data_IF_465254470268
#
_entry.id   IF_465254470268
#
_cell.length_a   1.000
_cell.length_b   1.000
_cell.length_c   1.000
_cell.angle_alpha   90.00
_cell.angle_beta   90.00
_cell.angle_gamma   90.00
#
_symmetry.space_group_name_H-M   'P 1'
#
loop_
_entity.id
_entity.type
_entity.pdbx_description
1 polymer ?
#
# COMPACT_ATOMS: atom_id res chain seq x y z
N UNK A 1 46.19 155.34 44.20
CA UNK A 1 45.79 154.92 43.17
C UNK A 1 46.25 153.44 43.02
N UNK A 2 48.08 152.75 43.07
CA UNK A 2 48.14 151.82 43.50
C UNK A 2 47.39 150.75 44.47
N UNK A 3 47.18 151.47 46.14
CA UNK A 3 46.76 150.44 47.27
C UNK A 3 45.48 149.78 47.02
N UNK A 4 44.08 150.71 46.08
CA UNK A 4 42.90 150.11 45.65
C UNK A 4 42.58 149.18 44.88
N UNK A 5 43.65 149.03 43.77
CA UNK A 5 43.75 148.35 42.95
C UNK A 5 44.40 146.81 43.38
N UNK A 6 45.65 147.03 44.05
CA UNK A 6 46.04 145.67 44.66
C UNK A 6 44.69 145.43 46.07
N UNK A 7 44.28 145.86 46.57
CA UNK A 7 42.65 145.05 47.27
C UNK A 7 41.62 144.62 46.79
N UNK A 8 41.12 145.39 45.24
CA UNK A 8 40.55 144.56 44.54
C UNK A 8 41.17 143.51 43.79
N UNK A 9 42.05 143.62 43.45
CA UNK A 9 42.86 142.28 42.66
C UNK A 9 43.06 140.74 44.03
N UNK A 10 43.23 141.45 45.32
CA UNK A 10 43.60 140.62 45.73
C UNK A 10 41.70 139.91 46.84
N UNK A 11 40.94 140.79 46.28
CA UNK A 11 39.53 140.26 46.36
C UNK A 11 39.01 139.14 45.05
N UNK A 12 39.97 139.54 44.24
CA UNK A 12 39.38 138.95 42.98
C UNK A 12 40.12 137.26 42.81
N UNK A 13 41.40 137.52 43.75
CA UNK A 13 41.96 136.40 43.35
C UNK A 13 41.40 135.23 44.97
N UNK A 14 40.72 135.97 46.03
CA UNK A 14 39.94 135.60 47.06
C UNK A 14 38.87 134.33 46.28
N UNK A 15 37.97 135.47 45.79
CA UNK A 15 36.78 135.54 45.39
C UNK A 15 36.90 134.17 44.10
N UNK A 16 38.50 133.99 43.21
CA UNK A 16 38.17 132.96 42.43
C UNK A 16 38.91 132.07 43.03
N UNK A 17 40.30 131.94 44.09
CA UNK A 17 39.86 130.51 44.96
C UNK A 17 38.47 130.00 45.55
N UNK A 18 38.12 131.03 46.19
CA UNK A 18 36.73 130.57 46.53
C UNK A 18 35.72 129.51 45.70
N UNK A 19 35.59 130.19 44.75
CA UNK A 19 34.95 129.60 43.61
C UNK A 19 35.94 128.46 42.72
N UNK A 20 36.73 128.23 42.65
CA UNK A 20 37.78 127.20 42.41
C UNK A 20 37.52 126.33 43.40
N UNK A 21 37.60 126.49 44.58
CA UNK A 21 37.18 125.20 45.96
C UNK A 21 35.92 124.72 46.18
N UNK A 22 34.79 125.73 45.51
CA UNK A 22 33.82 125.60 45.28
C UNK A 22 33.01 124.38 44.54
N UNK A 23 34.19 124.77 43.43
CA UNK A 23 33.77 124.06 42.35
C UNK A 23 34.71 122.51 42.30
N UNK A 24 35.97 122.87 42.89
CA UNK A 24 36.77 121.67 43.44
C UNK A 24 35.85 120.52 44.17
N UNK A 25 34.74 121.61 45.31
CA UNK A 25 34.43 120.44 46.33
C UNK A 25 33.21 119.79 45.58
N UNK A 26 32.46 120.65 44.57
CA UNK A 26 31.06 120.17 44.32
C UNK A 26 31.40 118.97 43.20
N UNK A 27 32.70 118.95 42.54
CA UNK A 27 32.98 117.85 41.41
C UNK A 27 33.80 116.69 42.27
N UNK A 28 34.04 117.17 43.42
CA UNK A 28 34.11 115.72 44.30
C UNK A 28 33.49 115.15 45.19
N UNK A 29 32.11 115.97 45.34
CA UNK A 29 31.06 115.49 45.58
C UNK A 29 30.35 114.25 44.62
N UNK A 30 30.53 114.79 43.33
CA UNK A 30 30.00 113.94 41.92
C UNK A 30 30.53 113.28 41.64
N UNK A 31 31.74 112.93 41.84
CA UNK A 31 32.42 112.00 41.72
C UNK A 31 32.63 110.91 42.78
N UNK A 32 32.26 111.33 43.65
CA UNK A 32 32.17 110.31 45.51
C UNK A 32 30.96 109.37 44.95
N UNK A 33 29.81 110.20 44.68
CA UNK A 33 28.24 109.96 44.61
C UNK A 33 28.69 108.67 42.69
N UNK A 34 28.85 109.12 42.38
CA UNK A 34 29.45 108.05 41.01
C UNK A 34 30.14 107.05 41.19
N UNK A 35 30.85 107.14 42.13
CA UNK A 35 31.98 106.14 42.57
C UNK A 35 31.10 105.02 43.82
N UNK A 36 29.58 105.58 44.24
CA UNK A 36 29.15 105.16 45.48
C UNK A 36 28.32 104.07 44.82
N UNK A 37 28.05 104.68 43.69
CA UNK A 37 27.06 104.51 43.08
C UNK A 37 27.28 103.17 41.47
N UNK A 38 28.21 103.15 41.24
CA UNK A 38 29.15 101.93 40.29
C UNK A 38 29.12 101.08 41.81
N UNK A 39 30.47 101.34 42.90
CA UNK A 39 30.54 99.94 43.94
C UNK A 39 29.13 99.62 44.17
N UNK A 40 27.71 100.07 44.56
CA UNK A 40 26.88 99.33 44.87
C UNK A 40 26.49 98.34 43.44
N UNK A 41 26.17 99.30 42.36
CA UNK A 41 25.73 98.49 40.66
C UNK A 41 26.82 96.71 40.85
N UNK A 42 28.27 96.95 41.27
CA UNK A 42 29.17 96.00 41.27
C UNK A 42 28.99 95.16 42.58
N UNK A 43 28.34 95.41 43.54
CA UNK A 43 27.93 94.34 44.70
C UNK A 43 27.01 93.76 44.31
N UNK A 44 25.77 94.60 43.90
CA UNK A 44 24.65 93.68 43.39
C UNK A 44 24.55 92.76 42.03
N UNK A 45 25.77 93.01 41.58
CA UNK A 45 26.44 92.15 40.09
C UNK A 45 26.67 90.75 40.41
N UNK A 46 27.91 91.35 41.71
CA UNK A 46 28.45 90.25 42.29
C UNK A 46 27.52 89.25 43.03
N UNK A 47 26.47 89.85 43.72
CA UNK A 47 25.34 88.64 44.38
C UNK A 47 24.41 88.08 43.43
N UNK A 48 23.94 88.44 42.61
CA UNK A 48 23.18 88.56 41.49
C UNK A 48 23.66 87.21 40.56
N UNK A 49 25.23 87.29 40.36
CA UNK A 49 26.03 86.05 40.08
C UNK A 49 25.86 85.05 40.65
N UNK A 50 26.18 85.01 41.98
CA UNK A 50 26.49 84.29 42.80
C UNK A 50 25.01 83.08 43.02
N UNK A 51 23.88 84.18 43.51
CA UNK A 51 22.48 84.07 43.57
C UNK A 51 22.08 82.84 42.32
N UNK A 52 22.54 83.39 40.79
CA UNK A 52 22.22 82.57 39.41
C UNK A 52 23.31 81.46 39.57
N UNK A 53 24.44 81.43 40.21
CA UNK A 53 25.21 79.63 40.29
C UNK A 53 24.62 78.70 41.40
N UNK A 54 24.15 79.70 42.89
CA UNK A 54 23.79 78.03 43.21
C UNK A 54 22.36 77.84 42.49
N UNK A 55 21.62 78.72 42.11
CA UNK A 55 20.29 78.43 41.68
C UNK A 55 20.43 77.13 40.26
N UNK A 56 21.72 77.12 39.36
CA UNK A 56 21.99 76.42 38.47
C UNK A 56 22.54 75.36 39.11
N UNK A 57 23.48 75.43 39.92
CA UNK A 57 23.77 73.87 41.20
C UNK A 57 22.60 73.38 41.85
N UNK A 58 20.93 74.20 42.17
CA UNK A 58 20.20 73.11 42.39
C UNK A 58 19.52 73.36 41.58
N UNK A 59 19.47 73.47 40.42
CA UNK A 59 18.43 72.98 39.04
C UNK A 59 19.47 71.84 38.47
N UNK A 60 20.75 71.59 38.64
CA UNK A 60 21.37 70.36 38.25
C UNK A 60 21.16 69.38 39.14
N UNK A 61 21.03 69.29 40.49
CA UNK A 61 20.95 68.53 41.26
C UNK A 61 19.76 67.83 41.32
N UNK A 62 18.39 68.87 41.05
CA UNK A 62 16.63 68.26 40.31
C UNK A 62 17.14 67.64 39.57
N UNK A 63 17.64 67.86 38.65
CA UNK A 63 17.69 66.98 37.00
C UNK A 63 17.91 65.71 37.48
N UNK A 64 19.60 65.61 37.97
CA UNK A 64 20.18 64.41 38.02
C UNK A 64 19.23 63.68 39.06
N UNK A 65 18.22 64.37 40.05
CA UNK A 65 17.46 63.37 41.03
C UNK A 65 16.17 62.89 40.01
N UNK A 66 15.80 63.35 39.65
CA UNK A 66 15.07 63.16 38.60
C UNK A 66 14.78 61.75 37.70
N UNK A 67 16.41 62.34 36.83
CA UNK A 67 16.54 61.47 36.09
C UNK A 67 17.22 60.14 36.89
N UNK A 68 17.69 59.95 38.21
CA UNK A 68 17.74 58.72 39.01
C UNK A 68 16.05 58.20 39.18
N UNK A 69 14.94 59.26 39.76
CA UNK A 69 13.74 58.62 39.63
C UNK A 69 13.46 57.91 38.85
N UNK A 70 13.76 58.57 37.67
CA UNK A 70 12.95 58.09 36.38
C UNK A 70 13.64 56.32 35.93
N UNK A 71 14.90 56.75 36.19
CA UNK A 71 15.63 55.21 36.06
C UNK A 71 15.05 54.04 37.36
N UNK A 72 15.23 54.64 38.17
CA UNK A 72 14.52 53.82 39.31
C UNK A 72 13.34 53.45 38.83
N UNK A 73 12.15 53.97 38.65
CA UNK A 73 11.46 53.41 38.26
C UNK A 73 11.02 52.78 36.65
N UNK A 74 11.77 52.86 35.74
CA UNK A 74 12.03 52.09 34.39
C UNK A 74 12.34 50.88 35.09
N UNK A 75 13.42 50.52 35.99
CA UNK A 75 14.05 49.13 36.36
C UNK A 75 12.76 48.27 37.04
N UNK A 76 11.94 49.48 37.87
CA UNK A 76 11.13 48.24 38.76
C UNK A 76 9.65 47.71 37.67
N UNK A 77 9.44 48.78 36.94
CA UNK A 77 8.22 48.60 36.25
C UNK A 77 8.56 48.30 34.83
N UNK A 78 9.16 48.50 34.08
CA UNK A 78 9.58 48.26 32.23
C UNK A 78 10.38 47.48 32.28
N UNK A 79 10.52 46.24 33.24
CA UNK A 79 11.36 44.87 32.59
C UNK A 79 10.76 44.31 32.10
N UNK A 80 11.84 43.95 30.65
CA UNK A 80 11.17 43.12 29.56
C UNK A 80 10.41 42.05 30.03
N UNK A 81 10.64 40.79 31.12
CA UNK A 81 9.79 40.02 31.49
C UNK A 81 8.20 40.43 32.03
N UNK A 82 8.27 41.18 32.41
CA UNK A 82 7.17 41.83 33.01
C UNK A 82 5.80 42.41 31.38
N UNK A 83 6.60 42.69 30.54
CA UNK A 83 5.54 42.98 29.34
C UNK A 83 4.59 41.76 29.32
N UNK A 84 3.30 42.38 28.90
CA UNK A 84 2.26 41.36 28.64
C UNK A 84 2.82 40.27 27.61
N UNK A 85 3.56 40.63 26.37
CA UNK A 85 3.72 39.65 25.64
C UNK A 85 5.50 39.06 25.70
N UNK A 86 5.87 39.00 26.65
CA UNK A 86 7.15 38.58 26.96
C UNK A 86 7.01 36.73 26.69
N UNK A 87 5.68 36.31 26.44
CA UNK A 87 5.24 34.86 26.72
C UNK A 87 5.83 34.81 25.19
N UNK A 88 5.48 35.39 24.34
CA UNK A 88 5.53 35.50 22.79
C UNK A 88 6.77 35.58 22.24
N UNK A 89 7.66 36.62 23.09
CA UNK A 89 9.01 36.91 22.76
C UNK A 89 10.02 36.36 23.99
N UNK A 90 9.62 35.49 24.38
CA UNK A 90 10.62 34.74 25.43
C UNK A 90 11.64 34.30 24.02
N UNK A 91 13.21 34.70 24.56
CA UNK A 91 14.06 34.00 23.38
C UNK A 91 14.09 32.23 23.75
N UNK A 92 13.63 31.54 24.75
CA UNK A 92 13.65 30.36 25.47
C UNK A 92 12.45 29.64 25.15
N UNK A 93 11.17 30.40 24.85
CA UNK A 93 9.49 29.81 24.27
C UNK A 93 10.29 28.22 23.67
N UNK A 94 10.76 28.23 22.83
CA UNK A 94 10.77 27.23 21.61
C UNK A 94 11.25 25.87 22.44
N UNK A 95 12.11 26.17 23.91
CA UNK A 95 12.64 25.17 24.47
C UNK A 95 11.77 24.85 25.44
N UNK A 96 10.90 25.26 26.26
CA UNK A 96 9.90 25.67 27.16
C UNK A 96 8.40 24.73 26.65
N UNK A 97 8.49 25.51 25.55
CA UNK A 97 7.06 24.23 24.76
C UNK A 97 7.21 22.75 24.78
N UNK A 98 6.42 22.15 25.30
CA UNK A 98 5.94 20.58 24.97
C UNK A 98 5.99 20.78 23.85
N UNK A 99 6.75 19.09 22.69
CA UNK A 99 6.19 19.17 21.48
C UNK A 99 4.84 18.78 21.15
N UNK A 100 4.09 18.33 21.90
CA UNK A 100 2.28 18.45 22.27
C UNK A 100 1.96 19.27 22.28
N UNK A 101 2.43 20.50 22.44
CA UNK A 101 1.86 21.84 22.39
C UNK A 101 1.50 22.59 21.37
N UNK A 102 2.85 22.22 20.98
CA UNK A 102 3.31 22.82 19.32
C UNK A 102 2.80 22.17 18.15
N UNK A 103 2.03 20.99 18.56
CA UNK A 103 1.33 19.84 17.20
C UNK A 103 -0.38 20.42 17.70
N UNK A 104 -0.51 21.26 16.93
CA UNK A 104 -1.55 21.37 16.20
C UNK A 104 -1.89 20.24 15.24
N UNK A 105 -1.54 18.67 15.93
CA UNK A 105 -1.97 17.43 15.11
C UNK A 105 -3.41 17.54 15.47
N UNK A 106 -4.25 17.43 14.14
CA UNK A 106 -5.86 17.14 14.09
C UNK A 106 -5.89 15.38 14.57
N UNK A 107 -6.49 15.57 16.17
CA UNK A 107 -6.00 13.97 16.19
C UNK A 107 -6.71 12.52 15.47
N UNK A 108 -6.02 11.78 14.42
CA UNK A 108 -6.13 10.85 13.87
C UNK A 108 -6.92 11.40 12.83
N UNK A 109 -6.55 10.92 11.61
CA UNK A 109 -6.89 11.08 10.58
C UNK A 109 -7.33 9.58 10.16
N UNK A 110 -8.73 9.60 9.96
CA UNK A 110 -9.36 8.02 9.29
C UNK A 110 -8.72 6.86 8.55
N UNK A 111 -8.16 7.97 8.14
CA UNK A 111 -7.00 6.60 7.03
C UNK A 111 -5.50 6.27 7.45
N UNK A 112 -5.17 6.77 8.54
CA UNK A 112 -3.99 6.45 9.41
C UNK A 112 -4.05 5.03 9.74
N UNK A 113 -3.65 3.77 9.53
CA UNK A 113 -3.45 2.59 9.63
C UNK A 113 -1.85 2.22 10.37
N UNK A 114 -2.21 2.48 11.54
CA UNK A 114 -1.21 1.86 13.00
C UNK A 114 -0.82 0.39 12.81
N UNK A 115 -1.56 -0.39 12.50
CA UNK A 115 -1.59 -2.09 12.52
C UNK A 115 -1.30 -2.65 10.94
N UNK A 116 -0.78 -1.36 10.29
CA UNK A 116 -0.86 -2.04 9.15
C UNK A 116 0.37 -2.86 8.90
N UNK A 117 1.33 -2.96 9.51
CA UNK A 117 2.34 -4.52 9.26
C UNK A 117 1.85 -5.48 10.02
N UNK A 118 1.35 -5.28 10.98
CA UNK A 118 0.64 -6.49 11.87
C UNK A 118 -0.61 -7.12 10.72
N UNK A 119 -1.24 -6.44 10.46
CA UNK A 119 -1.57 -6.81 9.07
C UNK A 119 -1.31 -7.08 8.34
N UNK A 120 -0.52 -6.81 7.64
CA UNK A 120 0.39 -7.49 6.79
C UNK A 120 0.76 -9.06 6.65
N UNK A 121 1.36 -9.12 7.98
CA UNK A 121 1.92 -10.31 8.76
C UNK A 121 0.88 -11.04 8.99
N UNK A 122 -0.25 -11.05 9.47
CA UNK A 122 -1.35 -11.92 9.39
C UNK A 122 -1.86 -12.44 7.80
N UNK A 123 -1.92 -11.60 7.12
CA UNK A 123 -2.20 -11.64 5.68
C UNK A 123 -1.87 -12.88 5.17
N UNK A 124 -0.33 -12.80 5.37
CA UNK A 124 1.20 -13.59 5.17
C UNK A 124 1.40 -15.14 5.49
N UNK A 125 0.79 -14.85 7.24
CA UNK A 125 0.67 -16.49 7.46
C UNK A 125 -0.43 -17.14 7.14
N UNK A 126 -2.04 -16.32 6.92
CA UNK A 126 -3.29 -16.61 6.29
C UNK A 126 -2.98 -17.73 4.55
N UNK A 127 -2.12 -16.64 3.75
CA UNK A 127 -1.57 -17.01 2.69
C UNK A 127 -0.51 -18.79 2.74
N UNK A 128 0.17 -18.73 3.52
CA UNK A 128 1.12 -19.64 4.20
C UNK A 128 0.41 -20.83 3.97
N UNK A 129 -0.61 -20.43 4.99
CA UNK A 129 -1.14 -21.63 5.50
C UNK A 129 -1.84 -22.42 4.71
N UNK A 130 -2.52 -21.62 3.60
CA UNK A 130 -3.56 -22.14 2.53
C UNK A 130 -2.76 -22.85 1.45
N UNK A 131 -1.49 -22.20 1.55
CA UNK A 131 -0.48 -22.92 0.71
C UNK A 131 -0.27 -24.22 0.92
N UNK A 132 0.08 -24.13 2.03
CA UNK A 132 0.27 -25.28 3.07
C UNK A 132 -0.53 -26.58 2.60
N UNK A 133 -2.11 -26.24 3.13
CA UNK A 133 -2.92 -27.03 3.08
C UNK A 133 -3.14 -27.60 1.51
N UNK A 134 -2.89 -26.57 0.72
CA UNK A 134 -3.58 -27.10 -0.45
C UNK A 134 -2.30 -28.12 -1.48
N UNK A 135 -1.30 -27.86 -1.14
CA UNK A 135 -0.29 -28.71 -1.02
C UNK A 135 -0.18 -30.12 -0.62
N UNK A 136 -0.50 -30.06 0.66
CA UNK A 136 -0.38 -31.52 1.55
C UNK A 136 -2.21 -32.51 0.77
N UNK A 137 -3.50 -31.33 0.27
CA UNK A 137 -4.51 -32.35 0.08
C UNK A 137 -4.08 -32.58 -1.55
N UNK A 138 -3.17 -32.01 -2.69
CA UNK A 138 -2.60 -32.68 -3.77
C UNK A 138 -1.83 -33.77 -3.32
N UNK A 139 -0.80 -33.74 -2.81
CA UNK A 139 0.16 -34.85 -2.38
C UNK A 139 -0.57 -36.35 -1.87
N UNK A 140 -1.48 -35.99 -0.85
CA UNK A 140 -2.56 -36.90 -0.51
C UNK A 140 -3.34 -37.47 -1.45
N UNK A 141 -3.90 -36.94 -2.28
CA UNK A 141 -4.66 -37.37 -3.61
C UNK A 141 -3.87 -38.01 -4.57
N UNK A 142 -2.53 -37.35 -4.63
CA UNK A 142 -1.98 -38.62 -5.87
C UNK A 142 -1.22 -39.35 -5.06
N UNK A 143 -1.07 -39.39 -3.56
CA UNK A 143 -0.86 -40.63 -3.18
C UNK A 143 -1.78 -42.00 -2.85
N UNK A 144 -3.52 -41.47 -3.03
CA UNK A 144 -4.73 -42.15 -3.02
C UNK A 144 -4.52 -42.48 -4.35
N UNK A 145 -4.17 -41.67 -5.43
CA UNK A 145 -4.18 -42.26 -7.00
C UNK A 145 -3.32 -43.77 -7.24
N UNK A 146 -2.12 -43.56 -6.62
CA UNK A 146 -0.95 -44.63 -6.29
C UNK A 146 -1.34 -45.81 -5.99
N UNK A 147 -2.14 -45.40 -4.86
CA UNK A 147 -3.11 -46.94 -4.00
C UNK A 147 -3.85 -47.44 -4.72
N UNK A 148 -4.91 -46.60 -5.48
CA UNK A 148 -5.85 -47.49 -6.38
C UNK A 148 -5.28 -48.03 -7.65
N UNK A 149 -4.10 -47.59 -8.48
CA UNK A 149 -3.26 -47.99 -9.72
C UNK A 149 -2.80 -49.43 -9.00
N UNK A 150 -2.12 -49.31 -7.98
CA UNK A 150 -1.52 -50.73 -7.64
C UNK A 150 -2.47 -51.55 -7.22
N UNK A 151 -3.42 -51.54 -6.71
CA UNK A 151 -4.60 -52.40 -6.33
C UNK A 151 -5.43 -52.86 -7.50
N UNK A 152 -5.72 -51.88 -8.80
CA UNK A 152 -5.96 -52.23 -9.84
C UNK A 152 -4.79 -53.25 -10.72
N UNK A 153 -3.61 -52.35 -10.75
CA UNK A 153 -2.70 -53.98 -10.99
C UNK A 153 -2.48 -55.18 -10.40
N UNK A 154 -2.90 -55.02 -9.10
CA UNK A 154 -2.83 -56.32 -8.42
C UNK A 154 -4.15 -57.19 -9.03
N UNK A 155 -5.22 -56.69 -8.99
CA UNK A 155 -6.06 -57.56 -9.31
C UNK A 155 -5.83 -57.73 -11.00
N UNK A 156 -5.43 -56.71 -11.75
CA UNK A 156 -4.93 -57.07 -13.19
C UNK A 156 -4.14 -58.53 -13.60
N UNK A 157 -3.25 -58.71 -12.67
CA UNK A 157 -2.30 -59.64 -12.39
C UNK A 157 -3.14 -61.16 -12.01
N UNK A 158 -3.50 -60.70 -11.11
CA UNK A 158 -4.52 -61.56 -10.13
C UNK A 158 -5.91 -62.56 -11.60
N UNK A 159 -6.02 -61.27 -12.17
CA UNK A 159 -7.10 -62.15 -13.52
C UNK A 159 -6.75 -62.66 -14.37
N UNK A 160 -5.16 -62.67 -14.75
CA UNK A 160 -4.48 -63.02 -15.98
C UNK A 160 -3.96 -64.57 -15.75
N UNK A 161 -3.54 -64.45 -13.73
CA UNK A 161 -3.32 -65.69 -13.42
C UNK A 161 -4.60 -66.71 -13.60
N UNK A 162 -5.75 -66.14 -12.95
CA UNK A 162 -6.45 -67.47 -12.99
C UNK A 162 -7.28 -67.88 -14.84
N UNK A 163 -7.09 -66.44 -15.63
CA UNK A 163 -7.70 -67.32 -16.93
C UNK A 163 -6.50 -68.40 -17.55
N UNK A 164 -4.76 -68.16 -17.12
CA UNK A 164 -3.86 -69.41 -17.51
C UNK A 164 -4.41 -70.67 -16.25
N UNK A 165 -4.61 -70.19 -15.48
CA UNK A 165 -4.69 -71.46 -14.54
C UNK A 165 -6.30 -72.22 -15.13
N UNK A 166 -6.85 -71.70 -15.87
CA UNK A 166 -8.25 -71.95 -16.48
C UNK A 166 -8.08 -72.63 -18.18
N UNK A 167 -7.08 -72.25 -18.78
CA UNK A 167 -6.58 -72.12 -19.91
C UNK A 167 -5.93 -73.72 -19.54
N UNK A 168 -5.43 -74.15 -18.69
CA UNK A 168 -4.69 -75.24 -18.46
C UNK A 168 -5.24 -76.39 -18.04
N UNK A 169 -6.36 -76.25 -17.50
CA UNK A 169 -7.49 -77.36 -16.74
C UNK A 169 -8.49 -77.31 -17.95
N UNK A 170 -8.60 -76.54 -18.91
CA UNK A 170 -9.21 -76.86 -20.30
C UNK A 170 -8.66 -77.90 -21.00
N UNK A 171 -7.08 -77.41 -21.13
CA UNK A 171 -6.29 -78.28 -21.99
C UNK A 171 -6.15 -79.97 -21.62
N UNK A 172 -5.74 -80.01 -20.07
CA UNK A 172 -5.94 -81.10 -19.15
C UNK A 172 -6.74 -81.95 -19.60
N UNK A 173 -8.03 -81.58 -19.70
CA UNK A 173 -9.61 -81.58 -19.71
C UNK A 173 -9.61 -82.03 -21.20
N UNK A 174 -9.27 -81.71 -22.45
CA UNK A 174 -9.02 -82.13 -23.74
C UNK A 174 -8.05 -82.97 -24.13
N UNK A 175 -6.85 -83.21 -23.49
CA UNK A 175 -6.33 -84.10 -23.20
C UNK A 175 -6.31 -85.51 -22.86
N UNK A 176 -6.94 -85.75 -21.55
CA UNK A 176 -7.88 -86.72 -20.60
C UNK A 176 -9.02 -87.37 -21.79
N UNK A 177 -10.04 -86.74 -22.55
CA UNK A 177 -10.85 -87.13 -23.11
C UNK A 177 -10.12 -87.34 -24.42
N UNK A 178 -9.38 -86.91 -24.96
CA UNK A 178 -8.57 -87.58 -26.46
C UNK A 178 -7.85 -88.74 -25.96
N UNK A 179 -7.49 -89.15 -24.52
CA UNK A 179 -6.71 -90.66 -24.17
C UNK A 179 -7.86 -91.71 -24.04
N UNK A 180 -9.12 -91.30 -23.50
CA UNK A 180 -10.64 -91.83 -22.86
C UNK A 180 -11.19 -92.09 -24.29
N UNK A 181 -10.96 -91.45 -25.26
CA UNK A 181 -11.64 -91.86 -26.94
C UNK A 181 -10.22 -92.85 -27.54
N UNK A 182 -9.23 -92.12 -27.52
CA UNK A 182 -8.11 -93.51 -28.06
C UNK A 182 -8.12 -95.05 -27.25
N UNK A 183 -8.70 -94.89 -25.97
CA UNK A 183 -8.63 -96.58 -25.28
C UNK A 183 -10.04 -97.04 -25.23
N UNK A 184 -11.31 -95.91 -25.65
CA UNK A 184 -12.45 -96.87 -26.15
C UNK A 184 -12.46 -97.56 -27.36
N UNK A 185 -11.70 -96.32 -28.60
CA UNK A 185 -11.11 -96.75 -30.10
C UNK A 185 -10.82 -98.26 -30.01
N UNK A 186 -9.50 -98.39 -29.01
CA UNK A 186 -8.64 -99.42 -28.76
C UNK A 186 -9.80 -100.81 -28.18
N UNK A 187 -10.79 -100.41 -27.36
CA UNK A 187 -11.33 -101.30 -26.88
C UNK A 187 -12.27 -101.83 -27.73
N UNK A 188 -13.31 -101.16 -28.65
CA UNK A 188 -13.93 -101.67 -29.79
C UNK A 188 -13.32 -102.22 -30.42
N UNK A 189 -12.53 -101.84 -30.83
CA UNK A 189 -11.30 -102.30 -31.91
C UNK A 189 -11.28 -103.87 -31.42
N UNK A 190 -10.75 -104.34 -29.82
CA UNK A 190 -10.74 -105.46 -29.42
C UNK A 190 -11.98 -106.35 -29.48
N UNK A 191 -12.86 -105.87 -29.19
CA UNK A 191 -14.62 -106.47 -28.93
C UNK A 191 -14.57 -106.64 -30.24
N UNK A 192 -14.67 -105.82 -31.49
CA UNK A 192 -14.93 -106.09 -32.89
C UNK A 192 -14.20 -107.48 -33.39
N UNK A 193 -12.45 -107.53 -33.26
CA UNK A 193 -11.97 -108.64 -33.58
C UNK A 193 -12.40 -109.46 -32.05
N UNK A 194 -12.84 -109.46 -31.48
CA UNK A 194 -13.37 -111.02 -30.48
C UNK A 194 -14.59 -111.52 -31.01
N UNK A 195 -15.49 -110.56 -31.46
CA UNK A 195 -16.63 -110.64 -32.52
C UNK A 195 -16.79 -111.21 -33.63
N UNK A 196 -15.40 -111.34 -34.39
CA UNK A 196 -14.94 -111.57 -35.65
C UNK A 196 -14.27 -113.12 -35.45
N UNK A 197 -13.88 -113.05 -34.14
CA UNK A 197 -13.54 -114.32 -33.84
C UNK A 197 -14.72 -115.71 -33.26
N UNK A 198 -15.76 -115.16 -33.14
CA UNK A 198 -17.23 -115.78 -33.10
C UNK A 198 -16.84 -116.39 -34.58
N UNK A 199 -17.59 -117.82 -35.14
CA UNK A 199 -16.99 -118.19 -36.66
C UNK A 199 -18.42 -117.83 -37.21
N UNK A 200 -18.32 -116.98 -38.00
CA UNK A 200 -19.25 -116.54 -38.98
C UNK A 200 -18.06 -115.92 -40.52
N UNK A 201 -18.44 -116.31 -41.36
CA UNK A 201 -18.06 -116.53 -42.54
C UNK A 201 -17.03 -115.23 -43.06
N UNK A 202 -16.24 -116.02 -44.21
CA UNK A 202 -15.49 -115.28 -44.81
C UNK A 202 -15.47 -113.48 -45.37
N UNK A 203 -14.41 -112.30 -45.32
CA UNK A 203 -13.66 -112.06 -46.32
C UNK A 203 -13.31 -110.71 -46.10
N UNK A 204 -12.04 -110.24 -47.09
CA UNK A 204 -11.52 -109.00 -47.52
C UNK A 204 -10.58 -108.28 -46.56
N UNK A 205 -9.33 -108.78 -47.30
CA UNK A 205 -8.43 -107.21 -47.65
C UNK A 205 -7.73 -106.49 -46.56
N UNK A 206 -6.47 -106.16 -46.08
CA UNK A 206 -5.90 -104.91 -45.69
C UNK A 206 -5.50 -103.67 -46.89
N UNK A 207 -5.96 -102.38 -46.76
CA UNK A 207 -5.96 -101.52 -47.66
C UNK A 207 -4.79 -100.75 -47.01
N UNK A 208 -3.27 -101.21 -47.35
CA UNK A 208 -2.30 -99.95 -47.03
C UNK A 208 -2.42 -99.01 -47.64
N UNK A 209 -3.06 -97.65 -46.83
CA UNK A 209 -3.12 -95.85 -46.60
C UNK A 209 -2.33 -95.22 -46.35
N UNK A 210 -1.47 -95.32 -47.80
CA UNK A 210 0.23 -94.32 -46.95
C UNK A 210 -0.14 -92.82 -47.05
N UNK A 211 0.46 -92.32 -46.02
CA UNK A 211 0.36 -90.94 -45.54
C UNK A 211 1.24 -90.01 -46.83
N UNK A 212 0.47 -88.76 -47.29
CA UNK A 212 0.67 -88.24 -48.39
C UNK A 212 1.99 -87.75 -47.83
N UNK A 213 3.33 -87.79 -48.20
CA UNK A 213 4.11 -86.56 -47.97
C UNK A 213 5.36 -86.08 -48.03
N UNK A 214 6.26 -85.91 -49.02
CA UNK A 214 7.89 -85.25 -49.04
C UNK A 214 8.50 -85.94 -50.16
N UNK A 215 8.52 -85.92 -51.45
CA UNK A 215 9.44 -86.09 -52.33
C UNK A 215 9.74 -84.19 -52.88
N UNK A 216 10.71 -83.97 -52.67
CA UNK A 216 11.22 -82.71 -53.34
C UNK A 216 11.94 -82.71 -54.71
N UNK A 217 11.64 -83.20 -55.19
CA UNK A 217 11.94 -83.92 -57.37
C UNK A 217 10.69 -83.37 -58.24
N UNK A 218 9.86 -82.69 -57.60
CA UNK A 218 8.99 -82.20 -58.65
C UNK A 218 8.20 -80.95 -57.82
N UNK A 219 8.09 -80.10 -58.73
CA UNK A 219 7.38 -78.73 -58.28
C UNK A 219 5.87 -78.96 -59.18
N UNK A 220 5.46 -80.28 -58.64
CA UNK A 220 3.67 -80.10 -58.59
C UNK A 220 3.12 -79.09 -57.25
N UNK A 221 2.94 -77.64 -57.85
CA UNK A 221 2.21 -76.78 -57.47
C UNK A 221 1.20 -77.63 -56.08
N UNK A 222 0.96 -77.00 -55.12
CA UNK A 222 0.51 -77.81 -53.96
C UNK A 222 -0.76 -77.73 -54.44
N UNK A 223 -1.35 -79.05 -54.06
CA UNK A 223 -2.77 -80.08 -54.62
C UNK A 223 -3.49 -78.40 -54.64
N UNK A 224 -4.07 -77.88 -55.31
CA UNK A 224 -5.26 -76.58 -55.30
C UNK A 224 -5.75 -76.65 -54.12
N UNK A 225 -5.53 -75.74 -53.56
CA UNK A 225 -6.36 -75.23 -51.88
C UNK A 225 -7.83 -75.15 -52.75
N UNK A 226 -8.84 -75.92 -52.36
CA UNK A 226 -9.66 -75.78 -52.91
C UNK A 226 -10.41 -74.20 -53.23
N UNK A 227 -10.26 -74.08 -54.72
CA UNK A 227 -10.30 -72.18 -54.74
C UNK A 227 -11.21 -71.71 -54.68
N UNK A 228 -12.64 -72.77 -54.03
CA UNK A 228 -13.67 -72.77 -53.72
C UNK A 228 -13.68 -72.27 -51.88
N UNK A 229 -12.67 -73.00 -51.19
CA UNK A 229 -12.59 -72.44 -49.85
C UNK A 229 -11.65 -71.07 -49.56
N UNK A 230 -10.67 -70.67 -50.64
CA UNK A 230 -9.86 -69.72 -50.78
C UNK A 230 -10.77 -68.16 -50.90
N UNK A 231 -11.81 -68.54 -52.19
CA UNK A 231 -12.77 -67.48 -52.64
C UNK A 231 -13.84 -67.49 -51.36
N UNK A 232 -14.54 -68.32 -50.28
CA UNK A 232 -14.90 -68.19 -48.93
C UNK A 232 -14.52 -67.35 -48.19
N UNK A 233 -13.01 -67.35 -47.99
CA UNK A 233 -11.67 -67.04 -46.92
C UNK A 233 -11.97 -65.63 -47.49
N UNK A 234 -11.67 -64.91 -48.92
CA UNK A 234 -11.56 -63.65 -49.30
C UNK A 234 -13.23 -62.84 -49.52
N UNK A 235 -14.31 -63.76 -49.43
CA UNK A 235 -16.15 -62.78 -49.00
C UNK A 235 -15.80 -62.86 -47.67
N UNK A 236 -15.34 -63.78 -46.63
CA UNK A 236 -15.18 -63.34 -45.32
C UNK A 236 -14.61 -62.06 -45.34
N UNK A 237 -13.21 -61.95 -45.57
CA UNK A 237 -12.38 -60.70 -45.23
C UNK A 237 -13.14 -59.38 -45.64
N UNK A 238 -13.83 -59.69 -47.19
CA UNK A 238 -14.86 -58.48 -47.26
C UNK A 238 -15.60 -58.06 -46.16
N UNK A 239 -16.21 -58.90 -46.17
CA UNK A 239 -17.48 -58.75 -44.81
C UNK A 239 -17.00 -58.18 -43.47
N UNK A 240 -16.03 -59.08 -43.01
CA UNK A 240 -15.67 -58.16 -41.57
C UNK A 240 -15.02 -57.24 -41.95
N UNK A 241 -14.30 -56.49 -43.04
CA UNK A 241 -13.68 -55.46 -43.06
C UNK A 241 -14.86 -54.30 -43.58
N UNK A 242 -16.18 -54.31 -43.81
CA UNK A 242 -17.13 -53.75 -44.00
C UNK A 242 -18.03 -53.66 -42.57
N UNK A 243 -18.18 -54.57 -41.93
CA UNK A 243 -18.86 -54.71 -40.46
C UNK A 243 -17.66 -53.65 -39.91
N UNK A 244 -16.21 -53.72 -40.11
CA UNK A 244 -15.51 -53.04 -38.74
C UNK A 244 -15.34 -51.82 -39.26
N UNK A 245 -15.81 -51.23 -40.47
CA UNK A 245 -15.80 -50.20 -41.26
C UNK A 245 -17.05 -48.94 -41.18
N UNK A 246 -18.32 -50.02 -40.80
CA UNK A 246 -19.28 -49.80 -40.39
C UNK A 246 -19.64 -49.34 -38.18
N UNK A 247 -18.95 -50.31 -37.69
CA UNK A 247 -18.86 -50.10 -36.55
C UNK A 247 -18.14 -48.69 -35.99
N UNK A 248 -16.93 -48.17 -36.74
CA UNK A 248 -15.88 -47.25 -36.77
C UNK A 248 -17.13 -46.27 -37.04
N UNK A 249 -17.42 -45.84 -37.93
CA UNK A 249 -18.75 -45.13 -38.21
C UNK A 249 -19.37 -44.75 -37.41
N UNK A 250 -20.14 -45.90 -36.76
CA UNK A 250 -21.29 -45.50 -35.47
C UNK A 250 -20.50 -45.04 -34.75
N UNK A 251 -19.18 -45.52 -33.91
CA UNK A 251 -18.20 -45.10 -33.01
C UNK A 251 -18.36 -43.08 -33.11
N UNK A 252 -17.90 -42.64 -34.46
CA UNK A 252 -17.64 -41.63 -34.61
C UNK A 252 -18.56 -40.55 -35.27
N UNK A 253 -19.67 -41.27 -34.70
CA UNK A 253 -21.37 -39.99 -34.68
C UNK A 253 -21.46 -40.38 -33.36
N UNK A 254 -21.09 -40.89 -32.53
CA UNK A 254 -21.33 -41.21 -31.11
C UNK A 254 -20.17 -40.10 -30.51
N UNK A 255 -19.13 -39.85 -30.97
CA UNK A 255 -18.19 -38.86 -30.33
C UNK A 255 -18.43 -37.43 -31.01
N UNK A 256 -19.03 -37.67 -32.52
CA UNK A 256 -19.69 -36.20 -32.60
C UNK A 256 -21.04 -35.83 -31.64
N UNK A 257 -21.89 -36.67 -31.71
CA UNK A 257 -23.21 -35.85 -30.56
C UNK A 257 -22.22 -35.46 -29.49
N UNK A 258 -21.71 -36.18 -28.58
CA UNK A 258 -20.93 -35.85 -27.15
C UNK A 258 -20.20 -34.66 -27.70
N UNK A 259 -19.46 -34.83 -28.61
CA UNK A 259 -18.74 -33.08 -29.05
C UNK A 259 -19.63 -32.04 -28.83
N UNK A 260 -20.79 -32.26 -29.98
CA UNK A 260 -21.83 -31.07 -29.82
C UNK A 260 -22.22 -30.27 -28.94
N UNK A 261 -22.96 -31.94 -27.84
CA UNK A 261 -23.61 -31.56 -26.70
C UNK A 261 -22.75 -31.01 -25.65
N UNK A 262 -21.33 -31.19 -25.55
CA UNK A 262 -20.50 -30.68 -24.97
C UNK A 262 -20.30 -28.93 -25.15
N UNK A 263 -20.06 -28.77 -26.46
CA UNK A 263 -20.01 -27.55 -27.06
C UNK A 263 -21.15 -26.78 -26.72
N UNK A 264 -22.16 -27.35 -26.95
CA UNK A 264 -23.98 -26.61 -26.79
C UNK A 264 -23.39 -26.39 -25.26
N UNK A 265 -23.58 -26.92 -24.07
CA UNK A 265 -23.53 -26.90 -23.15
C UNK A 265 -22.33 -26.00 -22.38
N UNK A 266 -21.12 -26.09 -22.75
CA UNK A 266 -20.04 -24.77 -22.87
C UNK A 266 -20.16 -23.40 -23.16
N UNK A 267 -21.41 -23.42 -24.33
CA UNK A 267 -21.91 -22.15 -24.82
C UNK A 267 -22.83 -21.42 -23.86
N UNK A 268 -24.02 -21.78 -23.16
CA UNK A 268 -25.12 -22.07 -22.61
C UNK A 268 -23.93 -21.74 -21.23
N UNK A 269 -23.17 -21.97 -20.95
CA UNK A 269 -22.69 -21.49 -19.30
C UNK A 269 -21.93 -20.40 -19.69
N UNK A 270 -20.81 -20.49 -20.99
CA UNK A 270 -20.63 -18.72 -20.72
C UNK A 270 -21.55 -17.62 -21.11
N UNK A 271 -22.95 -17.72 -21.60
CA UNK A 271 -24.12 -16.88 -21.51
C UNK A 271 -24.84 -17.21 -20.33
N UNK A 272 -24.43 -17.46 -19.22
CA UNK A 272 -24.95 -17.55 -17.68
C UNK A 272 -24.06 -16.37 -17.04
N UNK A 273 -22.53 -16.67 -17.31
CA UNK A 273 -21.57 -16.01 -16.82
C UNK A 273 -21.44 -14.71 -17.08
N UNK A 274 -21.67 -14.38 -18.73
CA UNK A 274 -21.78 -13.47 -19.17
C UNK A 274 -23.20 -12.33 -18.69
N UNK A 275 -24.42 -12.78 -18.54
CA UNK A 275 -25.60 -12.21 -17.61
C UNK A 275 -25.45 -11.99 -16.39
N UNK A 276 -24.49 -13.01 -15.56
CA UNK A 276 -24.10 -12.16 -14.20
C UNK A 276 -23.09 -11.09 -14.02
N UNK A 277 -21.60 -11.49 -14.99
CA UNK A 277 -21.07 -10.49 -14.90
C UNK A 277 -21.82 -9.08 -15.29
N UNK A 278 -22.98 -8.81 -15.93
CA UNK A 278 -23.41 -7.81 -16.74
C UNK A 278 -24.23 -7.03 -15.29
N UNK A 279 -24.81 -8.10 -14.69
CA UNK A 279 -25.67 -7.77 -13.54
C UNK A 279 -24.90 -7.03 -12.14
N UNK A 280 -23.73 -7.86 -11.94
CA UNK A 280 -22.31 -7.36 -11.03
C UNK A 280 -21.88 -6.13 -11.41
N UNK A 281 -21.90 -5.60 -12.97
CA UNK A 281 -21.54 -4.15 -13.69
C UNK A 281 -22.31 -3.53 -13.02
N UNK A 282 -23.73 -3.71 -13.74
CA UNK A 282 -25.30 -2.91 -13.35
C UNK A 282 -25.18 -2.46 -11.66
N UNK A 283 -25.05 -3.09 -11.45
CA UNK A 283 -25.10 -2.86 -9.46
C UNK A 283 -23.75 -2.07 -9.11
N UNK A 284 -22.52 -2.58 -9.79
CA UNK A 284 -21.25 -1.55 -9.55
C UNK A 284 -21.32 0.09 -10.11
N UNK A 285 -21.73 0.30 -10.80
CA UNK A 285 -22.28 1.65 -11.91
C UNK A 285 -23.50 1.87 -11.07
N UNK A 286 -24.45 1.19 -10.35
CA UNK A 286 -25.79 2.14 -9.29
C UNK A 286 -24.72 2.12 -8.16
N UNK A 287 -24.16 1.72 -7.37
CA UNK A 287 -23.37 2.25 -6.12
C UNK A 287 -22.47 3.25 -6.23
N UNK A 288 -21.60 3.22 -7.78
CA UNK A 288 -20.81 4.27 -7.52
C UNK A 288 -21.60 5.70 -8.06
N UNK A 289 -22.31 5.33 -8.88
CA UNK A 289 -23.27 6.62 -9.32
C UNK A 289 -23.94 7.21 -7.68
N UNK A 290 -24.42 6.12 -6.61
CA UNK A 290 -25.20 6.85 -5.07
C UNK A 290 -24.00 7.47 -4.64
N UNK A 291 -22.84 6.74 -4.57
CA UNK A 291 -21.54 7.44 -3.72
C UNK A 291 -21.38 8.66 -4.24
N UNK A 292 -21.05 8.59 -5.81
CA UNK A 292 -21.04 10.23 -6.62
C UNK A 292 -21.95 11.36 -5.95
N UNK A 293 -23.50 10.57 -6.01
CA UNK A 293 -24.26 11.44 -5.10
C UNK A 293 -24.06 12.17 -4.21
N UNK A 294 -23.87 10.95 -3.34
CA UNK A 294 -23.55 11.31 -1.40
C UNK A 294 -22.46 12.57 -1.47
N UNK A 295 -21.36 12.12 -2.39
CA UNK A 295 -19.83 12.83 -2.10
C UNK A 295 -20.32 14.39 -2.71
N UNK A 296 -21.02 14.70 -4.05
CA UNK A 296 -21.76 15.86 -4.07
C UNK A 296 -22.51 16.64 -3.31
N UNK A 297 -23.39 15.66 -2.19
CA UNK A 297 -24.40 16.31 -1.16
C UNK A 297 -23.38 16.72 -0.43
N UNK A 298 -22.62 15.73 -0.23
CA UNK A 298 -21.63 16.24 1.09
C UNK A 298 -20.51 17.17 1.13
N UNK A 299 -20.02 17.65 0.05
CA UNK A 299 -19.24 18.49 -0.53
C UNK A 299 -19.53 20.10 0.58
N UNK A 300 -19.34 20.64 1.72
CA UNK A 300 -19.62 21.38 2.70
C UNK A 300 -19.84 22.62 1.76
N UNK A 301 -20.58 23.28 1.69
CA UNK A 301 -20.55 24.97 1.24
C UNK A 301 -19.53 25.44 2.03
N UNK A 302 -18.59 25.65 1.43
CA UNK A 302 -17.04 26.62 2.07
C UNK A 302 -18.00 27.63 2.23
N UNK A 303 -18.88 28.48 3.24
CA UNK A 303 -19.30 29.09 3.09
C UNK A 303 -18.31 30.74 3.27
N UNK A 304 -18.45 31.29 2.15
CA UNK A 304 -17.36 32.46 2.29
C UNK A 304 -17.16 33.23 3.79
N UNK A 305 -16.12 33.30 4.40
CA UNK A 305 -16.00 33.77 5.54
C UNK A 305 -17.07 34.94 5.92
N UNK A 306 -18.42 34.63 6.70
CA UNK A 306 -19.15 35.81 7.17
C UNK A 306 -18.55 36.45 7.91
N UNK A 307 -18.15 38.13 7.92
CA UNK A 307 -17.93 38.62 8.25
C UNK A 307 -19.03 39.52 9.30
N UNK A 308 -18.95 39.26 10.54
CA UNK A 308 -20.47 39.14 11.53
C UNK A 308 -20.21 40.87 11.61
N UNK A 309 -21.14 41.69 12.50
CA UNK A 309 -21.09 42.91 12.86
C UNK A 309 -20.46 43.10 13.92
N UNK A 310 -19.94 42.57 14.32
CA UNK A 310 -19.11 42.45 15.47
C UNK A 310 -17.05 42.56 15.52
N UNK A 311 -16.99 42.22 13.98
CA UNK A 311 -15.72 42.91 13.55
C UNK A 311 -15.71 43.99 13.16
N UNK A 312 -17.09 44.85 12.58
CA UNK A 312 -16.94 46.23 12.36
C UNK A 312 -17.14 47.21 14.11
N UNK A 313 -17.81 46.56 14.80
CA UNK A 313 -18.00 47.40 16.20
C UNK A 313 -16.57 47.00 16.93
N UNK A 314 -15.45 46.47 16.54
CA UNK A 314 -13.95 46.41 17.03
C UNK A 314 -13.07 47.44 16.67
N UNK A 315 -13.82 48.19 15.99
CA UNK A 315 -13.00 49.67 15.07
C UNK A 315 -13.98 50.72 15.59
N UNK A 316 -13.26 51.85 15.87
CA UNK A 316 -13.53 53.22 16.56
C UNK A 316 -14.58 53.19 18.22
N UNK A 317 -13.95 52.33 19.15
CA UNK A 317 -14.21 52.10 19.95
C UNK A 317 -13.64 53.17 20.83
N UNK A 318 -12.20 54.02 20.81
CA UNK A 318 -11.99 54.69 21.47
C UNK A 318 -11.63 55.69 20.94
N UNK A 319 -11.92 56.69 21.74
CA UNK A 319 -12.35 58.54 21.31
C UNK A 319 -10.33 58.89 21.25
N UNK A 320 -9.45 57.99 21.12
CA UNK A 320 -8.41 58.80 20.75
C UNK A 320 -8.03 59.48 20.07
#
# INVERSE_FOLDING_TARGET
>A
MEKKKQEEAARREQNAYSELFSEFFMLNIMINYVIYDVLQTDAEMLHNIKVADILHKNQMKEKRALEKATVGFRLQNQQPWRRQEFDLNDPDRCRRTDPGDAQMILPGLVGEDLESQSRLQRQQEQLREWLIQQQAEQVARRRQEKLEEQRYEKHRVEMDNVAVQLQNLEMERREAETIANKDYNLAKIKEKHDLQRQPVDEECSPSMVGVPGLCPSSERREPSENLQQISQFHKYQIEEKRRTELEKKQEEERYERIHLDSARAALLLERQQAKLNKQLRKHLDNTNVQLAQTHKQQKPNIERGRIDDSFFSQFNTCSR
#
